data_IF_379074204752
#
_entry.id   IF_379074204752
#
_cell.length_a   1.000
_cell.length_b   1.000
_cell.length_c   1.000
_cell.angle_alpha   90.00
_cell.angle_beta   90.00
_cell.angle_gamma   90.00
#
_symmetry.space_group_name_H-M   'P 1'
#
loop_
_entity.id
_entity.type
_entity.pdbx_description
1 polymer ?
#
# COMPACT_ATOMS: atom_id res chain seq x y z
N UNK A 1 28.85 13.50 -2.01
CA UNK A 1 27.30 13.79 -1.95
C UNK A 1 26.60 12.91 -1.23
N UNK A 2 27.04 11.82 -2.34
CA UNK A 2 26.09 10.38 -1.50
C UNK A 2 26.18 10.25 -0.02
N UNK A 3 27.60 9.81 0.22
CA UNK A 3 27.93 9.91 1.76
C UNK A 3 27.17 10.12 2.78
N UNK A 4 27.14 12.03 2.08
CA UNK A 4 26.41 12.73 3.06
C UNK A 4 24.95 12.79 3.40
N UNK A 5 24.10 12.09 2.37
CA UNK A 5 22.77 11.94 2.57
C UNK A 5 22.23 10.32 3.24
N UNK A 6 23.18 9.84 3.12
CA UNK A 6 23.26 8.25 3.21
C UNK A 6 23.20 7.80 4.72
N UNK A 7 24.54 9.30 4.92
CA UNK A 7 24.39 9.31 6.89
C UNK A 7 23.64 9.86 7.24
N UNK A 8 22.92 10.95 6.85
CA UNK A 8 21.88 11.23 6.96
C UNK A 8 20.72 10.79 7.17
N UNK A 9 20.21 9.53 6.35
CA UNK A 9 19.05 9.22 6.18
C UNK A 9 19.22 7.78 7.82
N UNK A 10 20.86 7.53 7.72
CA UNK A 10 21.02 6.84 8.71
C UNK A 10 20.71 7.37 10.08
N UNK A 11 21.01 8.21 10.45
CA UNK A 11 21.21 9.22 11.51
C UNK A 11 19.70 9.54 12.04
N UNK A 12 19.05 9.90 10.94
CA UNK A 12 17.25 9.69 10.93
C UNK A 12 16.66 8.21 11.29
N UNK A 13 17.16 7.46 10.75
CA UNK A 13 16.45 5.95 11.19
C UNK A 13 16.65 5.80 12.47
N UNK A 14 17.92 6.06 13.00
CA UNK A 14 18.41 5.98 14.53
C UNK A 14 17.46 7.13 15.10
N UNK A 15 17.19 8.21 15.03
CA UNK A 15 16.51 9.20 15.95
C UNK A 15 14.66 8.83 15.70
N UNK A 16 14.37 8.11 15.02
CA UNK A 16 13.14 7.42 14.93
C UNK A 16 12.97 5.97 15.28
N UNK A 17 14.19 5.23 15.74
CA UNK A 17 14.30 3.93 16.08
C UNK A 17 13.72 3.15 14.80
N UNK A 18 13.61 3.36 13.73
CA UNK A 18 13.56 2.75 12.74
C UNK A 18 13.94 1.00 12.34
N UNK A 19 15.74 1.21 12.31
CA UNK A 19 16.19 0.21 12.23
C UNK A 19 16.57 -0.80 13.45
N UNK A 20 15.88 -0.78 14.61
CA UNK A 20 15.14 -1.62 15.81
C UNK A 20 13.51 -2.02 15.11
N UNK A 21 13.30 -0.76 14.32
CA UNK A 21 11.66 -1.46 13.75
C UNK A 21 11.73 -2.29 12.73
N UNK A 22 12.62 -2.03 12.07
CA UNK A 22 12.73 -2.92 10.70
C UNK A 22 13.63 -4.39 11.30
N UNK A 23 14.62 -4.53 12.01
CA UNK A 23 14.61 -5.79 12.60
C UNK A 23 13.84 -6.44 13.40
N UNK A 24 12.57 -5.66 14.35
CA UNK A 24 12.00 -6.45 15.38
C UNK A 24 10.74 -6.93 13.94
N UNK A 25 10.50 -6.30 12.98
CA UNK A 25 9.37 -6.92 12.29
C UNK A 25 9.78 -8.48 11.17
N UNK A 26 11.34 -8.25 10.99
CA UNK A 26 12.07 -9.41 9.91
C UNK A 26 11.74 -10.60 11.31
N UNK A 27 12.29 -9.97 12.72
CA UNK A 27 12.31 -11.22 13.24
C UNK A 27 10.67 -11.66 13.71
N UNK A 28 9.68 -11.31 13.61
CA UNK A 28 8.95 -11.17 14.04
C UNK A 28 8.22 -12.00 12.57
N UNK A 29 8.15 -11.57 11.39
CA UNK A 29 7.53 -12.10 10.43
C UNK A 29 8.39 -13.59 10.10
N UNK A 30 9.53 -13.86 10.42
CA UNK A 30 10.51 -15.13 10.62
C UNK A 30 9.71 -16.32 11.52
N UNK A 31 9.04 -15.98 13.26
CA UNK A 31 8.40 -16.82 13.81
C UNK A 31 6.86 -16.65 14.35
N UNK A 32 6.46 -15.60 13.53
CA UNK A 32 4.77 -15.19 13.15
C UNK A 32 4.12 -16.75 12.84
N UNK A 33 2.72 -16.94 13.19
CA UNK A 33 1.79 -17.93 12.66
C UNK A 33 1.27 -17.01 11.81
N UNK A 34 1.32 -17.54 10.67
CA UNK A 34 0.26 -16.79 9.44
C UNK A 34 -1.16 -17.70 9.05
N UNK A 35 -1.69 -17.61 8.74
CA UNK A 35 -3.21 -18.06 8.25
C UNK A 35 -3.29 -18.09 7.00
N UNK A 36 -2.57 -17.64 6.12
CA UNK A 36 -2.06 -17.93 4.74
C UNK A 36 -1.22 -18.86 4.43
N UNK A 37 -0.62 -19.51 3.26
CA UNK A 37 -0.09 -19.91 3.00
C UNK A 37 1.21 -18.89 2.34
N UNK A 38 3.04 -19.23 3.30
CA UNK A 38 4.24 -19.26 2.49
C UNK A 38 4.30 -19.91 1.08
N UNK A 39 4.56 -18.47 0.37
CA UNK A 39 4.97 -19.39 -0.96
C UNK A 39 6.03 -18.13 -1.39
N UNK A 40 7.59 -18.60 -2.03
CA UNK A 40 8.07 -17.75 -2.76
C UNK A 40 7.93 -17.56 -3.84
N UNK A 41 8.25 -16.86 -4.40
CA UNK A 41 8.07 -16.16 -5.93
C UNK A 41 9.44 -15.72 -6.82
N UNK A 42 9.81 -16.64 -7.25
CA UNK A 42 11.13 -16.40 -7.74
C UNK A 42 11.20 -15.38 -9.29
N UNK A 43 11.77 -14.23 -9.00
CA UNK A 43 12.19 -13.54 -9.51
C UNK A 43 13.41 -13.65 -10.45
N UNK A 44 13.81 -12.53 -11.63
CA UNK A 44 15.38 -12.70 -12.48
C UNK A 44 15.78 -11.83 -10.57
N UNK A 45 17.03 -12.47 -10.45
CA UNK A 45 17.80 -12.17 -9.71
C UNK A 45 17.71 -12.41 -8.13
N UNK A 46 16.43 -12.24 -8.19
CA UNK A 46 15.59 -12.42 -6.52
C UNK A 46 14.39 -13.33 -5.98
N UNK A 47 14.55 -13.84 -4.70
CA UNK A 47 13.43 -14.42 -4.67
C UNK A 47 12.64 -13.61 -3.13
N UNK A 48 10.79 -13.39 -3.67
CA UNK A 48 10.09 -12.64 -2.53
C UNK A 48 9.19 -13.82 -1.87
N UNK A 49 8.65 -13.38 -0.76
CA UNK A 49 7.76 -14.22 0.02
C UNK A 49 6.85 -13.68 -0.61
N UNK A 50 5.58 -14.55 -0.86
CA UNK A 50 4.18 -13.58 -0.71
C UNK A 50 3.48 -14.60 0.25
N UNK A 51 2.35 -14.12 0.73
CA UNK A 51 1.19 -14.83 1.83
C UNK A 51 -0.02 -14.95 0.79
N UNK A 52 -0.10 -16.79 0.54
CA UNK A 52 -1.56 -16.63 -0.36
C UNK A 52 -2.58 -17.35 0.51
N UNK A 53 -3.85 -16.65 0.31
CA UNK A 53 -5.37 -17.08 1.01
C UNK A 53 -5.95 -17.45 -0.14
N UNK A 54 -6.19 -18.89 -0.26
CA UNK A 54 -6.77 -19.68 -1.36
C UNK A 54 -8.11 -20.40 -0.53
N UNK A 55 -9.41 -19.92 -1.48
CA UNK A 55 -10.60 -20.86 -0.81
C UNK A 55 -10.70 -22.12 -1.44
N UNK A 56 -11.33 -22.74 -1.02
CA UNK A 56 -11.99 -24.90 -1.47
C UNK A 56 -12.21 -24.46 -2.73
N UNK A 57 -12.99 -23.53 -3.09
CA UNK A 57 -14.34 -23.35 -3.90
C UNK A 57 -14.29 -21.54 -4.35
N UNK A 58 -13.17 -21.15 -5.45
CA UNK A 58 -13.64 -19.65 -5.75
C UNK A 58 -14.30 -19.54 -7.00
N UNK A 59 -15.20 -18.10 -6.58
CA UNK A 59 -16.32 -17.74 -7.32
C UNK A 59 -16.05 -17.63 -9.02
N UNK A 60 -14.97 -17.07 -9.05
CA UNK A 60 -13.95 -16.74 -10.41
C UNK A 60 -12.71 -16.89 -10.46
N UNK A 61 -12.25 -16.54 -11.11
CA UNK A 61 -11.15 -16.25 -11.63
C UNK A 61 -10.23 -15.19 -10.91
N UNK A 62 -10.80 -13.98 -10.44
CA UNK A 62 -10.15 -12.61 -9.64
C UNK A 62 -8.66 -13.44 -8.22
N UNK A 63 -7.95 -12.70 -8.65
CA UNK A 63 -7.20 -12.38 -7.91
C UNK A 63 -7.23 -10.80 -7.12
N UNK A 64 -6.67 -10.98 -5.94
CA UNK A 64 -6.91 -9.42 -5.29
C UNK A 64 -4.93 -9.57 -4.73
N UNK A 65 -4.34 -8.65 -5.31
CA UNK A 65 -2.90 -8.40 -4.66
C UNK A 65 -2.98 -7.33 -3.28
N UNK A 66 -2.69 -7.71 -2.45
CA UNK A 66 -2.56 -6.79 -1.65
C UNK A 66 -0.81 -6.33 -1.28
N UNK A 67 -0.62 -4.89 -0.73
CA UNK A 67 0.66 -4.53 -1.17
C UNK A 67 0.51 -3.47 0.17
N UNK A 68 1.29 -3.69 0.97
CA UNK A 68 1.59 -3.18 2.85
C UNK A 68 2.32 -1.86 2.62
N UNK A 69 1.72 -1.27 3.53
CA UNK A 69 2.56 0.12 3.85
C UNK A 69 3.99 0.11 4.67
N UNK A 70 3.80 0.95 4.99
CA UNK A 70 5.01 1.37 5.92
C UNK A 70 6.11 2.59 5.50
N UNK A 71 5.88 2.88 4.89
CA UNK A 71 6.55 4.43 3.91
C UNK A 71 7.61 3.94 3.03
N UNK A 72 7.82 2.70 2.32
CA UNK A 72 8.41 2.08 1.58
C UNK A 72 9.28 1.60 2.32
N UNK A 73 9.93 1.76 3.80
CA UNK A 73 10.96 1.54 4.73
C UNK A 73 10.74 0.62 5.62
N UNK A 74 9.32 0.03 5.57
CA UNK A 74 8.71 -1.08 6.65
C UNK A 74 7.86 -1.40 5.99
N UNK A 75 6.87 -2.87 6.98
CA UNK A 75 6.65 -3.59 6.69
C UNK A 75 6.66 -4.82 5.94
N UNK A 76 5.59 -5.91 6.05
CA UNK A 76 5.97 -7.51 5.37
C UNK A 76 4.63 -7.98 5.08
N UNK A 77 5.04 -8.93 4.17
CA UNK A 77 3.48 -9.37 3.54
C UNK A 77 2.69 -10.05 4.51
N UNK A 78 3.07 -10.39 5.54
CA UNK A 78 2.30 -10.56 6.62
C UNK A 78 2.16 -9.67 7.58
N UNK A 79 2.01 -8.49 7.35
CA UNK A 79 0.98 -8.17 7.89
C UNK A 79 -0.12 -7.63 7.62
N UNK A 80 -0.43 -8.05 6.65
CA UNK A 80 -2.20 -7.88 5.89
C UNK A 80 -2.68 -9.69 6.02
N UNK A 81 -2.12 -10.35 6.63
CA UNK A 81 -2.24 -11.79 6.83
C UNK A 81 -3.88 -11.95 6.90
N UNK A 82 -4.36 -11.15 8.54
CA UNK A 82 -6.36 -11.33 8.62
C UNK A 82 -6.82 -10.67 7.97
N UNK A 83 -6.23 -9.30 7.43
CA UNK A 83 -7.36 -8.60 6.26
C UNK A 83 -7.50 -9.88 5.04
N UNK A 84 -6.17 -10.31 4.66
CA UNK A 84 -6.29 -10.80 3.44
C UNK A 84 -7.21 -12.59 3.37
N UNK A 85 -6.48 -12.64 4.89
CA UNK A 85 -8.33 -13.68 5.15
C UNK A 85 -9.29 -13.59 4.94
N UNK A 86 -9.85 -12.33 5.71
CA UNK A 86 -10.96 -11.65 6.10
C UNK A 86 -11.86 -11.39 4.31
N UNK A 87 -11.16 -11.04 3.53
CA UNK A 87 -11.33 -10.75 2.08
C UNK A 87 -11.69 -12.23 1.30
N UNK A 88 -10.50 -12.86 1.10
CA UNK A 88 -10.69 -14.61 0.64
C UNK A 88 -12.23 -15.06 1.59
N UNK A 89 -12.33 -14.86 2.58
CA UNK A 89 -13.81 -15.59 3.04
C UNK A 89 -14.92 -14.81 2.64
N UNK A 90 -14.82 -13.27 2.59
CA UNK A 90 -16.22 -12.41 2.13
C UNK A 90 -16.47 -12.60 0.87
N UNK A 91 -15.24 -12.81 -0.04
CA UNK A 91 -15.64 -12.38 -1.77
C UNK A 91 -15.22 -13.96 -1.77
N UNK A 92 -14.65 -14.80 -1.29
CA UNK A 92 -14.29 -16.28 -1.98
C UNK A 92 -13.41 -16.20 -3.46
N UNK A 93 -12.47 -15.54 -3.49
CA UNK A 93 -11.56 -15.49 -4.35
C UNK A 93 -10.01 -15.25 -3.55
N UNK A 94 -8.87 -15.74 -4.66
CA UNK A 94 -7.41 -15.66 -4.41
C UNK A 94 -7.24 -14.52 -4.28
N UNK A 95 -6.68 -14.51 -2.42
CA UNK A 95 -6.16 -13.13 -2.49
C UNK A 95 -4.51 -13.47 -2.23
N UNK A 96 -4.15 -12.23 -2.42
CA UNK A 96 -2.15 -12.67 -2.33
C UNK A 96 -1.71 -11.58 -1.60
N UNK A 97 -0.65 -11.95 -0.32
CA UNK A 97 0.22 -10.36 0.00
C UNK A 97 1.52 -10.40 -0.71
N UNK A 98 1.61 -9.30 -1.30
CA UNK A 98 3.01 -8.96 -1.96
C UNK A 98 4.03 -8.79 -0.97
N UNK A 99 5.14 -9.25 -1.07
CA UNK A 99 6.33 -8.68 -0.23
C UNK A 99 7.34 -8.17 -1.42
N UNK A 100 7.79 -6.55 -0.92
CA UNK A 100 8.52 -6.22 -1.68
C UNK A 100 10.02 -5.38 -1.49
N UNK A 101 10.89 -5.02 -1.86
CA UNK A 101 12.00 -4.82 -1.36
C UNK A 101 12.19 -3.22 -0.38
N UNK A 102 12.63 -2.81 0.81
CA UNK A 102 12.55 -1.85 0.79
C UNK A 102 13.36 -0.80 0.35
N UNK A 103 13.23 0.66 1.07
CA UNK A 103 14.33 1.54 1.04
C UNK A 103 15.02 1.66 2.66
N UNK A 104 16.02 2.27 2.85
CA UNK A 104 17.10 2.48 1.70
C UNK A 104 18.26 1.39 0.87
N UNK A 105 17.94 0.32 1.65
CA UNK A 105 18.56 -0.59 0.67
C UNK A 105 18.26 -0.64 -0.27
N UNK A 106 17.28 -0.91 -1.14
CA UNK A 106 16.60 -0.82 -2.31
C UNK A 106 15.73 0.26 -2.11
N UNK A 107 16.47 1.59 -2.71
CA UNK A 107 15.62 2.57 -3.14
C UNK A 107 14.55 2.22 -4.64
N UNK A 108 13.73 3.06 -4.81
CA UNK A 108 13.05 3.41 -6.47
C UNK A 108 13.94 2.95 -7.52
N UNK A 109 14.15 2.00 -8.34
CA UNK A 109 12.39 1.18 -8.84
C UNK A 109 12.32 -0.07 -7.98
N UNK A 110 13.44 -0.51 -6.98
CA UNK A 110 13.25 -1.57 -6.59
C UNK A 110 11.85 -2.45 -6.20
N UNK A 111 11.01 -2.05 -5.43
CA UNK A 111 10.04 -2.06 -4.61
C UNK A 111 9.02 -1.95 -5.87
N UNK A 112 8.66 -1.18 -6.36
CA UNK A 112 7.40 -1.06 -7.69
C UNK A 112 7.58 -2.25 -8.80
N UNK A 113 9.10 -2.39 -9.07
CA UNK A 113 9.19 -3.64 -10.21
C UNK A 113 9.05 -4.75 -9.77
N UNK A 114 9.51 -5.03 -7.76
CA UNK A 114 9.43 -6.32 -7.62
C UNK A 114 7.53 -6.48 -7.67
N UNK A 115 6.68 -5.59 -7.42
CA UNK A 115 5.26 -5.63 -7.10
C UNK A 115 4.82 -5.89 -8.78
N UNK A 116 4.86 -5.28 -9.51
CA UNK A 116 4.94 -5.41 -11.09
C UNK A 116 5.53 -6.60 -11.66
N UNK A 117 6.56 -7.26 -11.15
CA UNK A 117 7.08 -8.60 -11.80
C UNK A 117 6.15 -9.83 -11.28
N UNK A 118 5.73 -9.61 -9.84
CA UNK A 118 5.04 -10.47 -9.39
C UNK A 118 3.80 -10.97 -9.86
N UNK A 119 2.71 -9.77 -9.95
CA UNK A 119 1.97 -9.67 -10.40
C UNK A 119 1.67 -10.06 -12.42
N UNK A 120 2.69 -9.81 -13.02
CA UNK A 120 3.10 -10.59 -14.30
C UNK A 120 2.86 -11.77 -14.16
N UNK A 121 3.50 -12.19 -13.13
CA UNK A 121 3.79 -13.94 -13.16
C UNK A 121 2.59 -14.71 -12.83
N UNK A 122 1.81 -14.05 -12.14
CA UNK A 122 0.38 -14.56 -10.73
C UNK A 122 -0.83 -14.10 -11.92
N UNK A 123 -0.84 -13.05 -12.62
CA UNK A 123 -1.87 -12.66 -13.27
C UNK A 123 -2.44 -13.11 -14.32
N UNK A 124 -1.80 -13.98 -15.33
CA UNK A 124 -1.94 -14.57 -16.74
C UNK A 124 -3.04 -14.70 -16.98
N UNK A 125 -3.97 -14.39 -17.60
CA UNK A 125 -5.43 -14.60 -17.80
C UNK A 125 -6.19 -14.59 -16.74
N UNK A 126 -5.91 -13.75 -15.50
CA UNK A 126 -6.91 -13.38 -14.46
C UNK A 126 -7.62 -11.86 -14.37
N UNK A 127 -8.56 -11.70 -13.95
CA UNK A 127 -9.08 -10.47 -12.91
C UNK A 127 -8.01 -10.10 -12.40
N UNK A 128 -7.32 -8.92 -12.51
CA UNK A 128 -6.89 -8.12 -10.87
C UNK A 128 -6.77 -7.11 -10.10
N UNK A 129 -7.38 -7.39 -8.84
CA UNK A 129 -7.67 -6.57 -8.16
C UNK A 129 -6.38 -5.78 -7.20
N UNK A 130 -6.05 -4.57 -6.89
CA UNK A 130 -4.69 -4.52 -6.20
C UNK A 130 -5.88 -3.32 -5.09
N UNK A 131 -4.94 -3.97 -3.79
CA UNK A 131 -5.59 -3.17 -2.55
C UNK A 131 -4.00 -2.86 -2.32
N UNK A 132 -4.01 -1.54 -1.90
CA UNK A 132 -3.21 -1.01 -0.93
C UNK A 132 -3.45 0.10 0.30
N UNK A 133 -1.95 0.04 1.23
CA UNK A 133 -2.11 0.74 2.04
C UNK A 133 -1.44 1.94 2.10
N UNK A 134 -1.29 2.95 2.49
CA UNK A 134 -0.34 4.01 2.44
C UNK A 134 0.84 4.31 1.26
N UNK A 135 1.81 3.79 1.20
CA UNK A 135 3.16 3.15 0.80
C UNK A 135 2.57 2.52 -0.30
N UNK A 136 2.08 1.21 0.22
CA UNK A 136 1.45 0.11 -0.90
C UNK A 136 0.44 0.80 -1.83
N UNK A 137 -0.23 1.57 -1.40
CA UNK A 137 -1.37 2.59 -2.03
C UNK A 137 -0.85 3.31 -2.95
N UNK A 138 0.35 3.80 -3.15
CA UNK A 138 1.27 4.50 -4.25
C UNK A 138 2.04 3.71 -5.07
N UNK A 139 2.52 2.38 -4.96
CA UNK A 139 2.77 1.05 -5.75
C UNK A 139 2.05 0.37 -6.08
N UNK A 140 0.42 0.69 -5.49
CA UNK A 140 -0.83 -0.04 -6.37
C UNK A 140 -0.88 0.93 -7.65
N UNK A 141 -1.01 1.80 -7.35
CA UNK A 141 -1.14 3.17 -8.76
C UNK A 141 -0.09 2.90 -9.90
N UNK A 142 0.70 2.79 -9.13
CA UNK A 142 2.40 2.80 -10.28
C UNK A 142 2.05 1.20 -10.93
N UNK A 143 1.76 0.04 -10.26
CA UNK A 143 1.93 -1.00 -11.01
C UNK A 143 0.46 -1.20 -11.84
N UNK A 144 -0.73 -0.94 -11.45
CA UNK A 144 -1.29 -0.67 -12.35
C UNK A 144 -1.30 0.75 -13.69
N UNK A 145 -0.43 1.73 -13.39
CA UNK A 145 -0.08 2.20 -14.69
C UNK A 145 1.17 1.54 -16.07
N UNK A 146 1.63 0.71 -14.99
CA UNK A 146 3.10 -0.37 -15.93
C UNK A 146 2.45 -1.15 -16.14
N UNK A 147 1.34 -2.22 -15.77
CA UNK A 147 0.42 -2.91 -16.58
C UNK A 147 -0.59 -2.37 -17.71
N UNK A 148 -1.04 -1.26 -17.62
CA UNK A 148 -1.71 -0.58 -18.55
C UNK A 148 -0.81 -0.17 -20.13
N UNK A 149 0.50 0.58 -19.08
CA UNK A 149 1.90 1.33 -20.43
C UNK A 149 2.15 -0.40 -21.21
N UNK A 150 2.12 -1.23 -20.46
CA UNK A 150 3.75 -2.52 -20.76
C UNK A 150 1.93 -3.58 -21.28
N UNK A 151 0.80 -3.15 -20.85
CA UNK A 151 -0.25 -4.78 -21.62
C UNK A 151 0.25 -6.12 -20.93
N UNK A 152 0.66 -5.71 -19.70
CA UNK A 152 1.37 -7.19 -18.99
C UNK A 152 0.43 -7.81 -18.68
N UNK A 153 -0.87 -7.18 -18.44
CA UNK A 153 -1.97 -7.54 -17.32
C UNK A 153 -2.78 -6.57 -17.30
N UNK A 154 -4.07 -6.41 -16.87
CA UNK A 154 -5.03 -5.37 -17.17
C UNK A 154 -5.50 -5.65 -15.83
N UNK A 155 -5.82 -4.46 -14.46
CA UNK A 155 -5.87 -4.08 -13.51
C UNK A 155 -7.21 -3.74 -13.86
N UNK A 156 -8.30 -4.17 -12.86
CA UNK A 156 -9.97 -4.34 -13.03
C UNK A 156 -10.51 -3.50 -11.81
N UNK A 157 -9.63 -3.16 -10.87
CA UNK A 157 -10.27 -2.01 -9.59
C UNK A 157 -8.87 -2.01 -9.08
N UNK A 158 -8.93 -0.79 -8.07
CA UNK A 158 -8.23 -0.20 -7.25
C UNK A 158 -8.85 -0.25 -5.98
N UNK A 159 -8.51 -0.75 -4.56
CA UNK A 159 -8.99 -0.48 -2.72
C UNK A 159 -7.81 1.03 -2.98
N UNK A 160 -7.38 2.09 -2.43
CA UNK A 160 -6.85 2.44 -2.05
C UNK A 160 -6.92 3.27 -0.95
N UNK A 161 -6.19 2.51 0.08
CA UNK A 161 -6.36 3.24 1.54
C UNK A 161 -5.54 4.12 2.24
N UNK A 162 -5.92 5.24 2.31
CA UNK A 162 -4.88 6.57 3.21
C UNK A 162 -3.71 6.87 2.08
N UNK A 163 -4.02 6.74 0.57
CA UNK A 163 -2.40 6.65 -0.21
C UNK A 163 -1.84 7.61 0.35
N UNK A 164 -0.58 7.52 0.14
CA UNK A 164 0.61 8.36 0.14
C UNK A 164 0.94 9.16 -1.41
N UNK A 165 0.43 9.55 -1.93
CA UNK A 165 0.81 9.66 -3.34
C UNK A 165 1.32 11.20 -3.85
N UNK A 166 1.90 11.56 -3.19
CA UNK A 166 2.43 13.31 -3.26
C UNK A 166 3.99 13.55 -2.76
N UNK A 167 5.07 12.37 -3.73
CA UNK A 167 6.37 12.32 -3.18
C UNK A 167 7.45 13.87 -2.95
N UNK A 168 6.57 14.60 -3.70
CA UNK A 168 7.40 16.12 -4.10
C UNK A 168 7.17 17.07 -3.17
N UNK A 169 5.77 16.67 -2.32
CA UNK A 169 5.82 17.28 -1.33
C UNK A 169 6.78 17.20 0.24
N UNK A 170 7.71 18.39 0.61
CA UNK A 170 8.59 17.84 1.48
C UNK A 170 7.53 18.44 2.84
N UNK A 171 8.47 18.45 3.94
CA UNK A 171 7.73 18.30 5.56
C UNK A 171 7.10 19.37 5.76
N UNK A 172 7.50 20.85 5.50
CA UNK A 172 7.24 21.89 6.12
C UNK A 172 5.56 22.85 5.08
N UNK A 173 5.74 21.82 4.44
CA UNK A 173 4.64 22.01 3.14
C UNK A 173 3.05 20.67 3.72
N UNK A 174 3.48 20.04 4.74
CA UNK A 174 2.76 19.38 5.26
C UNK A 174 2.08 19.92 6.49
N UNK A 175 0.55 19.60 6.75
CA UNK A 175 -0.02 20.10 7.94
C UNK A 175 0.08 19.04 9.18
N UNK A 176 0.80 19.67 10.12
CA UNK A 176 0.76 19.27 11.24
C UNK A 176 -0.79 18.74 12.18
N UNK A 177 -0.85 17.36 12.24
CA UNK A 177 -1.64 16.48 12.23
C UNK A 177 -2.10 15.93 13.58
N UNK A 178 -2.06 16.44 14.92
CA UNK A 178 -2.32 15.67 15.92
C UNK A 178 -2.85 14.12 15.96
N UNK A 179 -1.87 13.04 16.09
CA UNK A 179 -1.78 11.29 15.85
C UNK A 179 -1.60 10.72 14.80
N UNK A 180 -1.30 11.68 13.56
CA UNK A 180 -1.05 11.38 12.23
C UNK A 180 0.56 11.27 12.29
N UNK A 181 1.00 10.94 11.25
CA UNK A 181 2.36 10.54 11.14
C UNK A 181 3.16 11.71 11.16
N UNK A 182 4.74 11.96 12.01
CA UNK A 182 5.24 13.01 12.25
C UNK A 182 5.66 13.40 10.57
N UNK A 183 5.77 14.66 9.91
CA UNK A 183 6.02 15.23 8.62
C UNK A 183 7.69 15.01 8.42
N UNK A 184 8.52 15.29 9.48
CA UNK A 184 9.81 14.31 9.63
C UNK A 184 10.10 13.21 9.31
N UNK A 185 9.25 12.52 9.73
CA UNK A 185 9.54 10.85 9.59
C UNK A 185 8.46 10.70 7.69
N UNK A 186 7.58 11.88 7.22
CA UNK A 186 7.53 11.27 5.42
C UNK A 186 8.38 11.91 4.79
N UNK A 187 8.90 12.99 5.06
CA UNK A 187 10.29 13.59 4.79
C UNK A 187 11.35 11.99 4.88
N UNK A 188 11.69 11.56 5.72
CA UNK A 188 12.27 10.20 5.73
C UNK A 188 12.06 9.13 5.02
N UNK A 189 10.88 9.19 5.31
CA UNK A 189 10.27 8.09 4.02
C UNK A 189 10.68 8.42 2.26
N UNK A 190 10.16 9.81 2.20
CA UNK A 190 10.37 10.17 0.69
C UNK A 190 12.19 10.18 0.59
N UNK A 191 13.11 10.20 0.88
CA UNK A 191 14.17 10.78 0.57
C UNK A 191 14.36 9.66 0.85
N UNK A 192 14.60 8.22 1.86
CA UNK A 192 15.20 6.33 1.27
C UNK A 192 14.47 6.30 0.00
N UNK A 193 13.24 6.45 -0.03
CA UNK A 193 12.74 5.90 -1.83
C UNK A 193 13.27 6.45 -2.58
N UNK A 194 13.27 7.85 -2.88
CA UNK A 194 13.75 8.66 -4.23
C UNK A 194 14.70 8.20 -4.65
N UNK A 195 15.85 8.50 -3.02
CA UNK A 195 17.37 8.57 -3.22
C UNK A 195 17.90 9.89 -4.05
N UNK A 196 18.24 9.72 -5.29
CA UNK A 196 18.66 9.99 -6.65
C UNK A 196 17.49 9.90 -7.76
N UNK A 197 16.95 9.52 -7.68
CA UNK A 197 15.58 9.60 -8.69
C UNK A 197 14.94 10.82 -8.43
N UNK A 198 14.00 11.26 -9.68
CA UNK A 198 13.73 12.93 -9.99
C UNK A 198 12.16 12.63 -9.39
N UNK A 199 11.79 12.96 -8.13
CA UNK A 199 10.39 12.92 -7.68
C UNK A 199 9.18 13.25 -8.55
N UNK A 200 9.59 13.70 -9.30
CA UNK A 200 8.32 14.31 -9.95
C UNK A 200 8.24 13.51 -11.34
N UNK A 201 8.87 12.57 -11.51
CA UNK A 201 7.88 11.18 -12.14
C UNK A 201 6.97 10.49 -11.61
N UNK A 202 6.49 10.28 -12.65
CA UNK A 202 4.45 9.59 -12.59
C UNK A 202 4.73 8.82 -12.02
N UNK A 203 5.85 7.84 -12.08
CA UNK A 203 6.32 6.53 -11.37
C UNK A 203 6.96 6.55 -9.96
N UNK A 204 6.58 7.48 -9.35
CA UNK A 204 7.16 8.00 -8.02
C UNK A 204 6.06 8.90 -7.48
N UNK A 205 5.32 9.83 -7.21
CA UNK A 205 4.66 10.96 -7.34
C UNK A 205 3.26 10.84 -8.76
N UNK A 206 2.62 9.73 -8.07
CA UNK A 206 1.09 9.15 -9.46
C UNK A 206 0.35 10.37 -9.20
N UNK A 207 0.57 11.45 -7.84
CA UNK A 207 -0.44 12.91 -8.21
C UNK A 207 0.03 13.80 -9.48
N UNK A 208 1.32 13.37 -9.85
CA UNK A 208 1.92 14.05 -11.27
C UNK A 208 1.40 13.84 -12.28
N UNK A 209 0.66 12.48 -12.21
CA UNK A 209 -0.15 12.13 -13.25
C UNK A 209 -1.09 13.07 -13.99
N UNK A 210 -0.73 13.50 -15.43
CA UNK A 210 -1.68 14.23 -16.67
C UNK A 210 -3.12 13.33 -16.35
N UNK A 211 -3.99 14.20 -17.37
CA UNK A 211 -5.44 13.73 -17.07
C UNK A 211 -5.16 12.38 -18.64
N UNK A 212 -4.28 12.62 -19.15
CA UNK A 212 -4.09 11.53 -20.44
C UNK A 212 -3.60 10.26 -19.68
N UNK A 213 -2.79 10.69 -18.68
CA UNK A 213 -1.92 9.18 -18.25
C UNK A 213 -2.90 8.54 -17.19
N UNK A 214 -3.97 9.63 -16.48
CA UNK A 214 -4.93 8.78 -15.95
C UNK A 214 -6.05 7.96 -16.34
N UNK A 215 -6.81 8.79 -17.83
CA UNK A 215 -7.42 7.57 -18.79
C UNK A 215 -7.32 6.21 -19.13
N UNK A 216 -7.94 5.51 -18.83
CA UNK A 216 -7.92 4.17 -18.55
C UNK A 216 -7.34 3.65 -17.64
N UNK A 217 -7.01 4.17 -16.58
CA UNK A 217 -6.85 3.33 -15.27
C UNK A 217 -8.09 3.12 -14.47
N UNK A 218 -7.90 1.80 -13.87
CA UNK A 218 -8.71 1.25 -13.43
C UNK A 218 -10.05 2.19 -12.43
N UNK A 219 -11.37 1.49 -12.43
CA UNK A 219 -12.07 1.98 -11.30
C UNK A 219 -11.39 1.94 -9.70
N UNK A 220 -11.85 2.91 -9.02
CA UNK A 220 -11.16 3.20 -8.03
C UNK A 220 -12.17 3.45 -6.51
N UNK A 221 -11.61 2.65 -5.28
CA UNK A 221 -12.56 3.01 -4.20
C UNK A 221 -11.27 3.51 -3.44
N UNK A 222 -11.34 4.62 -2.77
CA UNK A 222 -10.38 5.49 -2.22
C UNK A 222 -10.64 5.14 -0.62
N UNK A 223 -10.38 5.39 0.36
CA UNK A 223 -10.55 5.77 1.79
C UNK A 223 -9.44 6.88 2.38
N UNK A 224 -9.80 7.74 3.14
CA UNK A 224 -8.88 8.71 3.48
C UNK A 224 -9.04 8.94 5.21
N UNK A 225 -8.52 8.52 5.69
CA UNK A 225 -8.46 9.02 7.13
C UNK A 225 -8.42 10.64 7.39
N UNK A 226 -9.43 10.70 8.33
CA UNK A 226 -9.97 12.52 8.85
C UNK A 226 -8.63 12.94 9.50
N UNK A 227 -8.05 12.63 10.17
CA UNK A 227 -6.77 12.92 10.97
C UNK A 227 -5.51 12.41 10.69
N UNK A 228 -5.21 12.63 9.63
CA UNK A 228 -4.15 11.90 8.58
C UNK A 228 -3.83 13.14 7.40
N UNK A 229 -1.84 13.52 7.23
CA UNK A 229 -1.69 14.64 6.68
C UNK A 229 -1.55 14.08 5.64
N UNK A 230 -1.86 13.16 5.34
CA UNK A 230 -1.76 12.76 3.56
C UNK A 230 -3.54 12.49 3.14
N UNK A 231 -4.27 13.05 4.27
CA UNK A 231 -5.72 13.06 3.41
C UNK A 231 -6.06 13.36 2.55
N UNK A 232 -5.10 14.92 1.93
CA UNK A 232 -5.42 15.64 0.47
C UNK A 232 -5.29 14.46 -0.79
N UNK A 233 -3.82 13.65 -0.49
CA UNK A 233 -3.35 13.13 -1.43
C UNK A 233 -4.25 11.99 -2.14
N UNK A 234 -5.22 11.38 -1.35
CA UNK A 234 -6.47 10.49 -1.37
C UNK A 234 -7.57 11.40 -2.27
N UNK A 235 -8.25 12.35 -1.80
CA UNK A 235 -9.06 13.17 -2.33
C UNK A 235 -8.43 14.11 -3.71
N UNK A 236 -7.12 14.42 -3.78
CA UNK A 236 -6.48 14.96 -4.92
C UNK A 236 -6.34 13.53 -6.00
N UNK A 237 -6.46 12.74 -5.72
CA UNK A 237 -6.16 11.30 -6.64
C UNK A 237 -7.77 10.90 -6.79
N UNK A 238 -9.10 11.17 -5.93
CA UNK A 238 -10.36 10.91 -6.27
C UNK A 238 -10.71 11.84 -7.57
N UNK A 239 -10.31 13.68 -7.89
CA UNK A 239 -10.56 14.43 -7.86
C UNK A 239 -10.14 14.26 -9.46
N UNK A 240 -8.77 14.09 -9.49
CA UNK A 240 -8.25 13.65 -11.16
C UNK A 240 -8.32 12.58 -11.90
N UNK A 241 -9.49 11.61 -10.85
CA UNK A 241 -9.57 10.06 -12.16
C UNK A 241 -11.00 10.49 -12.59
N UNK A 242 -12.43 11.05 -11.42
CA UNK A 242 -13.13 11.80 -12.47
C UNK A 242 -13.33 13.03 -13.02
N UNK A 243 -12.25 13.97 -12.90
CA UNK A 243 -11.83 14.55 -14.42
C UNK A 243 -11.28 13.76 -15.39
N UNK A 244 -10.61 12.87 -15.13
CA UNK A 244 -10.54 12.03 -16.70
C UNK A 244 -11.19 11.16 -16.99
N UNK A 245 -12.70 10.95 -16.36
CA UNK A 245 -13.82 9.98 -16.55
C UNK A 245 -13.43 8.63 -16.28
N UNK A 246 -12.48 8.17 -15.29
CA UNK A 246 -12.16 6.88 -14.33
C UNK A 246 -13.35 6.95 -13.64
N UNK A 247 -14.07 6.06 -12.91
CA UNK A 247 -14.96 6.15 -12.02
C UNK A 247 -13.85 5.88 -10.67
N UNK A 248 -14.44 7.01 -9.68
CA UNK A 248 -14.00 6.39 -8.04
C UNK A 248 -14.91 7.14 -7.34
N UNK A 249 -14.70 6.42 -6.23
CA UNK A 249 -15.44 6.35 -4.71
C UNK A 249 -14.69 6.70 -3.82
N UNK A 250 -15.17 7.75 -3.07
CA UNK A 250 -14.23 8.33 -2.34
C UNK A 250 -15.08 8.30 -0.63
N UNK A 251 -14.42 7.73 0.50
CA UNK A 251 -14.89 7.87 1.53
C UNK A 251 -13.99 8.12 2.75
N UNK A 252 -14.50 9.66 3.47
CA UNK A 252 -13.73 10.21 4.65
C UNK A 252 -14.41 9.42 5.62
N UNK A 253 -12.95 9.02 6.18
CA UNK A 253 -13.32 8.18 7.84
C UNK A 253 -12.79 9.28 8.79
N UNK A 254 -14.09 9.29 9.64
CA UNK A 254 -14.21 10.46 10.95
C UNK A 254 -13.45 9.76 11.96
N UNK A 255 -12.71 10.44 12.84
CA UNK A 255 -12.09 10.58 14.16
C UNK A 255 -11.01 9.36 14.22
N UNK A 256 -10.65 8.93 13.04
CA UNK A 256 -9.26 7.81 12.55
C UNK A 256 -7.94 8.90 12.24
N UNK A 257 -7.16 7.61 12.55
CA UNK A 257 -5.70 8.33 12.28
C UNK A 257 -5.13 7.26 11.03
N UNK A 258 -3.91 7.78 10.44
CA UNK A 258 -3.27 6.85 9.68
C UNK A 258 -3.30 5.65 10.10
N UNK A 259 -3.42 4.49 9.10
CA UNK A 259 -3.17 3.16 9.23
C UNK A 259 -3.96 2.32 10.35
N UNK A 260 -5.37 2.73 10.45
CA UNK A 260 -6.19 2.55 10.96
C UNK A 260 -6.90 1.23 10.88
N UNK A 261 -6.74 0.95 9.69
CA UNK A 261 -7.38 -0.87 8.70
C UNK A 261 -6.18 -1.45 9.45
N UNK A 262 -4.23 -1.29 9.14
CA UNK A 262 -3.68 -1.92 8.91
C UNK A 262 -3.64 -2.71 10.45
N UNK A 263 -3.66 -1.41 11.44
CA UNK A 263 -3.37 -1.63 13.04
C UNK A 263 -4.55 -2.23 13.30
N UNK A 264 -5.90 -2.28 13.02
CA UNK A 264 -6.90 -2.96 13.31
C UNK A 264 -7.25 -4.60 12.83
N UNK A 265 -6.57 -4.68 12.00
CA UNK A 265 -6.42 -6.54 11.33
C UNK A 265 -5.02 -7.24 11.45
N UNK A 266 -4.00 -6.24 11.97
CA UNK A 266 -2.27 -6.40 12.79
C UNK A 266 -2.67 -6.33 14.54
N UNK A 267 -3.53 -6.16 14.68
CA UNK A 267 -3.43 -5.72 16.26
C UNK A 267 -2.73 -6.43 17.15
N UNK A 268 -2.70 -7.35 17.07
CA UNK A 268 -1.69 -8.12 18.15
C UNK A 268 -0.54 -7.99 17.61
N UNK A 269 0.44 -7.40 16.19
CA UNK A 269 1.69 -7.98 15.99
C UNK A 269 2.30 -6.05 16.14
N UNK A 270 1.44 -5.03 16.43
CA UNK A 270 1.62 -3.53 15.96
C UNK A 270 2.28 -3.10 17.50
N UNK A 271 2.75 -2.13 17.30
CA UNK A 271 3.45 -1.38 18.22
C UNK A 271 1.99 -0.65 19.88
N UNK A 272 2.97 -1.07 20.83
CA UNK A 272 1.66 -0.42 22.30
C UNK A 272 0.89 0.94 21.58
N UNK A 273 1.72 1.91 21.21
CA UNK A 273 0.97 2.81 20.52
C UNK A 273 0.09 3.16 19.46
N UNK A 274 0.32 2.09 18.54
CA UNK A 274 -1.07 1.98 17.36
C UNK A 274 -2.18 0.95 18.02
N UNK A 275 -1.80 -0.04 19.44
CA UNK A 275 -2.63 -0.71 20.16
C UNK A 275 -3.46 0.40 21.20
N UNK A 276 -2.99 1.20 20.97
CA UNK A 276 -3.60 1.94 22.24
C UNK A 276 -4.38 3.47 21.62
N UNK A 277 -4.53 3.32 19.97
CA UNK A 277 -5.01 4.20 18.84
C UNK A 277 -6.15 3.48 18.86
N UNK A 278 -5.82 2.19 18.60
CA UNK A 278 -7.32 1.30 17.75
C UNK A 278 -8.26 1.20 18.83
N UNK A 279 -9.21 1.85 19.50
CA UNK A 279 -9.81 1.77 19.68
C UNK A 279 -10.74 0.80 19.34
N UNK A 280 -12.37 0.51 19.88
CA UNK A 280 -13.21 -0.81 19.45
C UNK A 280 -14.13 0.60 18.37
N UNK A 281 -14.04 1.55 18.20
CA UNK A 281 -14.74 2.73 17.14
C UNK A 281 -13.86 2.84 15.90
N UNK A 282 -12.67 2.46 16.22
CA UNK A 282 -11.78 2.63 15.45
C UNK A 282 -11.37 1.60 14.27
N UNK A 283 -11.54 0.27 15.14
CA UNK A 283 -11.93 -1.12 14.86
C UNK A 283 -13.08 -1.21 13.63
N UNK A 284 -14.21 -0.76 14.29
CA UNK A 284 -15.85 -0.59 13.54
C UNK A 284 -15.30 0.03 12.30
N UNK A 285 -14.60 0.87 11.87
CA UNK A 285 -14.84 1.71 11.19
C UNK A 285 -13.60 1.32 10.10
N UNK A 286 -12.62 0.30 10.26
CA UNK A 286 -11.57 -0.10 9.67
C UNK A 286 -12.94 -1.25 9.18
N UNK A 287 -13.85 -2.00 10.03
CA UNK A 287 -14.75 -2.77 9.13
C UNK A 287 -15.63 -2.70 8.44
N UNK A 288 -15.82 -1.63 8.89
CA UNK A 288 -16.87 -0.61 8.01
C UNK A 288 -16.48 -0.75 6.51
N UNK A 289 -15.17 0.27 6.05
CA UNK A 289 -14.46 0.39 5.04
C UNK A 289 -14.05 -0.77 3.99
N UNK A 290 -13.62 -2.18 4.99
CA UNK A 290 -13.78 -3.23 4.62
C UNK A 290 -14.47 -3.55 3.81
N UNK A 291 -15.75 -3.73 4.40
CA UNK A 291 -17.18 -4.26 3.73
C UNK A 291 -17.51 -3.25 2.43
N UNK A 292 -17.23 -1.96 2.22
CA UNK A 292 -17.49 -1.40 1.31
C UNK A 292 -16.59 -1.49 -0.23
N UNK A 293 -15.40 -1.84 0.58
CA UNK A 293 -14.42 -2.59 -0.43
C UNK A 293 -15.16 -3.44 -0.84
N UNK A 294 -15.35 -4.85 -0.21
CA UNK A 294 -15.59 -5.83 -0.76
C UNK A 294 -16.98 -6.03 -2.23
N UNK A 295 -17.91 -4.69 -1.10
CA UNK A 295 -19.09 -4.64 -2.08
C UNK A 295 -18.46 -3.54 -3.28
N UNK A 296 -17.40 -3.10 -3.55
CA UNK A 296 -16.89 -2.42 -4.31
C UNK A 296 -16.37 -3.67 -5.82
N UNK A 297 -15.78 -4.32 -4.49
CA UNK A 297 -14.69 -5.44 -5.79
C UNK A 297 -15.93 -6.32 -6.58
N UNK A 298 -17.17 -7.03 -5.51
CA UNK A 298 -18.55 -7.47 -6.18
C UNK A 298 -18.94 -6.70 -7.27
N UNK A 299 -19.16 -5.48 -6.89
CA UNK A 299 -19.32 -4.88 -8.49
C UNK A 299 -18.48 -4.49 -10.04
N UNK A 300 -17.37 -5.36 -9.74
CA UNK A 300 -16.42 -5.11 -11.05
C UNK A 300 -16.62 -6.58 -11.89
N UNK A 301 -17.45 -7.17 -11.11
CA UNK A 301 -17.76 -8.77 -11.61
C UNK A 301 -18.83 -8.86 -12.18
N UNK A 302 -19.56 -7.81 -12.83
CA UNK A 302 -21.13 -7.58 -13.48
C UNK A 302 -20.61 -7.54 -14.99
#
# INVERSE_FOLDING_TARGET
MEDYLERKIQDRMRAFGLQEKQRMQKEQAEHRPVIGKKQIIDLPGRSLCALVHEPEHPVNETIIFTIHGGGFMLGHCFDDDRLCYELMKKLRVKVVSLEYRLAPEFPYPAGVDDIYEQICLLASGKQVVLLGCSAGANLAVEAAYLGKKTQAFQVNGMCLNYPYLNLVKVAKDRAEIKGSLPNLLMELFRQAYVKDADETKIELTPLAMTQQEIQGLPPSFIAVAQRDNIKEDGIAMHQKLREAGVSSTLYEVENVTHGFIENTYNYDYVSENSRNKTTEEVKQAAYEIIQREVEFIKQLWR
#
